data_IF_062348074577
#
_entry.id   IF_062348074577
#
_cell.length_a   1.000
_cell.length_b   1.000
_cell.length_c   1.000
_cell.angle_alpha   90.00
_cell.angle_beta   90.00
_cell.angle_gamma   90.00
#
_symmetry.space_group_name_H-M   'P 1'
#
loop_
_entity.id
_entity.type
_entity.pdbx_description
1 polymer ?
#
# COMPACT_ATOMS: atom_id res chain seq x y z
N UNK A 1 -23.98 7.63 9.58
CA UNK A 1 -23.27 8.46 8.29
C UNK A 1 -21.53 9.10 8.40
N UNK A 2 -21.04 8.66 10.15
CA UNK A 2 -20.06 8.71 10.47
C UNK A 2 -19.17 7.70 9.46
N UNK A 3 -19.35 6.07 9.98
CA UNK A 3 -18.96 4.94 10.02
C UNK A 3 -18.24 5.11 8.48
N UNK A 4 -18.87 5.51 7.14
CA UNK A 4 -18.53 5.53 5.88
C UNK A 4 -16.99 6.42 5.34
N UNK A 5 -17.14 7.87 6.43
CA UNK A 5 -16.26 8.97 6.43
C UNK A 5 -14.59 8.26 7.04
N UNK A 6 -15.26 7.90 7.99
CA UNK A 6 -13.94 7.24 8.70
C UNK A 6 -13.18 6.00 8.16
N UNK A 7 -14.10 4.99 7.29
CA UNK A 7 -13.50 3.72 6.40
C UNK A 7 -12.90 4.65 4.93
N UNK A 8 -13.83 5.90 4.89
CA UNK A 8 -13.09 6.40 3.60
C UNK A 8 -12.03 6.65 3.81
N UNK A 9 -11.37 7.99 4.91
CA UNK A 9 -10.57 8.15 5.47
C UNK A 9 -9.38 7.20 5.63
N UNK A 10 -9.64 6.12 6.10
CA UNK A 10 -8.46 5.00 6.51
C UNK A 10 -8.71 4.01 5.20
N UNK A 11 -9.24 4.02 4.39
CA UNK A 11 -8.79 3.62 2.80
C UNK A 11 -7.54 4.94 2.10
N UNK A 12 -7.98 5.97 2.43
CA UNK A 12 -7.18 6.81 1.89
C UNK A 12 -5.67 7.08 2.53
N UNK A 13 -5.56 7.01 3.64
CA UNK A 13 -4.47 6.56 4.03
C UNK A 13 -3.28 5.28 3.90
N UNK A 14 -3.97 4.08 3.80
CA UNK A 14 -3.76 2.91 3.63
C UNK A 14 -2.75 3.35 1.87
N UNK A 15 -3.57 3.55 1.07
CA UNK A 15 -3.77 4.03 -0.28
C UNK A 15 -2.24 4.85 -0.28
N UNK A 16 -2.36 5.89 -0.08
CA UNK A 16 -1.38 6.86 0.56
C UNK A 16 0.25 6.13 1.40
N UNK A 17 0.41 5.79 1.64
CA UNK A 17 0.94 4.71 2.49
C UNK A 17 1.59 3.79 1.60
N UNK A 18 0.30 3.19 0.62
CA UNK A 18 1.06 1.97 -0.43
C UNK A 18 1.87 2.58 -0.93
N UNK A 19 1.74 3.90 -1.81
CA UNK A 19 2.26 4.91 -2.95
C UNK A 19 3.62 5.03 -2.63
N UNK A 20 3.63 5.88 -1.20
CA UNK A 20 5.32 6.14 -0.62
C UNK A 20 5.98 5.01 -1.00
N UNK A 21 5.51 3.76 -0.47
CA UNK A 21 6.27 2.74 -0.22
C UNK A 21 6.46 1.57 -1.87
N UNK A 22 5.89 1.70 -2.87
CA UNK A 22 5.65 1.84 -4.14
C UNK A 22 6.88 2.78 -4.65
N UNK A 23 6.40 3.61 -4.81
CA UNK A 23 7.47 5.06 -5.25
C UNK A 23 8.89 5.12 -5.04
N UNK A 24 9.18 4.30 -3.26
CA UNK A 24 10.37 4.49 -2.91
C UNK A 24 11.12 3.15 -3.47
N UNK A 25 10.18 2.09 -3.13
CA UNK A 25 11.00 0.84 -4.05
C UNK A 25 11.51 1.08 -5.30
N UNK A 26 10.48 1.62 -6.22
CA UNK A 26 10.71 1.61 -7.61
C UNK A 26 11.56 2.80 -8.29
N UNK A 27 12.25 3.41 -7.27
CA UNK A 27 13.05 4.87 -7.56
C UNK A 27 14.28 3.92 -6.84
N UNK A 28 14.48 3.69 -6.21
CA UNK A 28 15.62 2.54 -5.15
C UNK A 28 16.08 1.50 -6.42
N UNK A 29 14.84 0.88 -7.15
CA UNK A 29 15.14 0.09 -7.98
C UNK A 29 15.95 0.29 -9.21
N UNK A 30 15.51 1.22 -9.64
CA UNK A 30 16.29 2.23 -10.96
C UNK A 30 17.00 2.84 -10.55
N UNK A 31 17.60 3.19 -9.36
CA UNK A 31 18.83 3.72 -8.87
C UNK A 31 19.41 2.99 -8.37
N UNK A 32 19.56 1.64 -8.38
CA UNK A 32 20.00 0.54 -8.76
C UNK A 32 21.05 -0.10 -9.58
N UNK A 33 20.07 0.24 -10.67
CA UNK A 33 20.48 0.10 -11.96
C UNK A 33 19.76 -1.09 -12.80
N UNK A 34 18.42 -1.50 -12.07
CA UNK A 34 17.64 -2.17 -13.02
C UNK A 34 16.90 -1.28 -14.47
N UNK A 35 16.48 -2.36 -14.86
CA UNK A 35 16.17 -2.22 -16.27
C UNK A 35 14.88 -1.14 -15.76
N UNK A 36 14.09 -0.34 -16.79
CA UNK A 36 12.58 0.25 -16.61
C UNK A 36 11.69 -0.54 -16.08
N UNK A 37 11.68 -1.53 -16.96
CA UNK A 37 10.38 -2.56 -16.67
C UNK A 37 10.71 -3.13 -15.57
N UNK A 38 11.51 -3.80 -15.44
CA UNK A 38 11.55 -4.60 -13.30
C UNK A 38 11.28 -3.36 -12.84
N UNK A 39 11.97 -2.38 -12.60
CA UNK A 39 11.61 -1.04 -11.78
C UNK A 39 10.38 -0.90 -11.40
N UNK A 40 9.38 -0.32 -11.97
CA UNK A 40 8.29 -0.75 -12.36
C UNK A 40 7.49 -1.63 -11.48
N UNK A 41 7.75 -2.77 -11.90
CA UNK A 41 7.35 -4.03 -11.39
C UNK A 41 7.85 -4.52 -9.95
N UNK A 42 9.24 -3.63 -9.32
CA UNK A 42 9.57 -3.48 -8.27
C UNK A 42 8.50 -2.72 -7.28
N UNK A 43 9.08 -1.40 -7.85
CA UNK A 43 7.18 -0.20 -7.55
C UNK A 43 6.07 -0.53 -7.31
N UNK A 44 5.40 -1.71 -8.09
CA UNK A 44 4.16 -1.98 -8.15
C UNK A 44 3.87 -3.15 -7.06
N UNK A 45 4.96 -4.10 -7.31
CA UNK A 45 5.04 -4.92 -6.11
C UNK A 45 5.21 -4.37 -4.56
N UNK A 46 5.73 -3.56 -3.83
CA UNK A 46 5.82 -2.91 -3.06
C UNK A 46 4.49 -2.02 -2.87
N UNK A 47 3.77 -1.08 -3.72
CA UNK A 47 2.60 -0.46 -3.64
C UNK A 47 1.37 -1.73 -3.29
N UNK A 48 1.09 -2.84 -4.37
CA UNK A 48 0.62 -4.10 -4.26
C UNK A 48 0.32 -4.62 -2.25
N UNK A 49 1.65 -5.48 -2.23
CA UNK A 49 2.36 -6.34 -0.96
C UNK A 49 1.72 -4.84 -0.21
N UNK A 50 1.65 -3.66 0.25
CA UNK A 50 1.77 -2.68 1.76
C UNK A 50 0.48 -2.55 1.44
N UNK A 51 -0.44 -2.13 0.32
CA UNK A 51 -1.77 -1.94 0.33
C UNK A 51 -2.87 -3.10 1.07
N UNK A 52 -2.31 -4.94 0.32
CA UNK A 52 -2.73 -5.58 1.10
C UNK A 52 -2.49 -6.24 2.22
N UNK A 53 -0.91 -5.88 2.92
CA UNK A 53 -0.65 -5.83 4.49
C UNK A 53 -1.66 -4.99 5.32
N UNK A 54 -1.91 -3.78 5.11
CA UNK A 54 -2.55 -2.39 5.45
C UNK A 54 -3.87 -3.16 5.80
N UNK A 55 -4.63 -3.50 4.93
CA UNK A 55 -6.05 -4.12 4.67
C UNK A 55 -6.63 -5.38 5.70
N UNK A 56 -5.15 -6.06 5.26
CA UNK A 56 -5.06 -7.34 6.16
C UNK A 56 -4.91 -7.05 7.68
N UNK A 57 -4.15 -6.05 7.90
CA UNK A 57 -3.91 -5.66 9.30
C UNK A 57 -5.47 -5.20 9.74
N UNK A 58 -5.92 -3.83 9.09
CA UNK A 58 -6.79 -3.16 9.77
C UNK A 58 -8.18 -4.24 9.75
N UNK A 59 -8.62 -5.93 8.71
CA UNK A 59 -9.41 -6.72 9.39
C UNK A 59 -9.22 -7.03 10.32
N UNK A 60 -7.95 -7.63 10.58
CA UNK A 60 -7.88 -8.20 12.14
C UNK A 60 -7.89 -7.32 13.27
N UNK A 61 -7.48 -5.88 13.08
CA UNK A 61 -7.98 -5.36 14.54
C UNK A 61 -9.42 -4.86 14.50
N UNK A 62 -10.36 -4.97 13.54
CA UNK A 62 -11.98 -4.73 13.44
C UNK A 62 -12.55 -5.63 14.75
N UNK A 63 -11.87 -7.00 14.64
CA UNK A 63 -12.23 -8.21 15.58
C UNK A 63 -13.68 -8.16 15.62
N UNK A 64 -14.19 -9.58 14.56
CA UNK A 64 -15.59 -10.06 14.44
C UNK A 64 -16.03 -10.25 15.55
N UNK A 65 -16.98 -9.83 16.63
CA UNK A 65 -17.78 -10.49 17.48
C UNK A 65 -18.36 -11.39 16.92
N UNK A 66 -18.17 -12.62 17.68
CA UNK A 66 -18.46 -14.40 17.81
C UNK A 66 -19.93 -14.01 17.46
#
# INVERSE_FOLDING_TARGET
MTTLTVRGLWLAIAALTAVLVGATAGLLAWAGGLNPPTAVLTGGGGFGGTLLLILTAVRFTVGEPQ
#
